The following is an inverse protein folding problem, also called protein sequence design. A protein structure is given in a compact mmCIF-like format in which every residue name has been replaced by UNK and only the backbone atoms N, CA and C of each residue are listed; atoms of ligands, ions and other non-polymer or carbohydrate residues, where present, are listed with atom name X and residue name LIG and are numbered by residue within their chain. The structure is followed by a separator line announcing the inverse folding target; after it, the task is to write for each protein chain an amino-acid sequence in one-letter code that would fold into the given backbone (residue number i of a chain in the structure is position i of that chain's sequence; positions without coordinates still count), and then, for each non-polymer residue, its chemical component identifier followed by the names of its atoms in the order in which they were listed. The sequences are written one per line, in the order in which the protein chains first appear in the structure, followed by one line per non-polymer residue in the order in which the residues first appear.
data_IF_220196499142
#
_entry.id   IF_220196499142
#
_cell.length_a   1.000
_cell.length_b   1.000
_cell.length_c   1.000
_cell.angle_alpha   90.00
_cell.angle_beta   90.00
_cell.angle_gamma   90.00
#
_symmetry.space_group_name_H-M   'P 1'
#
loop_
_entity.id
_entity.type
_entity.pdbx_description
1 polymer ?
#
# COMPACT_ATOMS: atom_id res chain seq x y z
N UNK A 1 -4.04 -7.77 -4.43
CA UNK A 1 -3.59 -7.45 -3.24
C UNK A 1 -2.27 -7.54 -2.78
N UNK A 2 -1.60 -6.50 -2.35
CA UNK A 2 -0.16 -7.31 -1.84
C UNK A 2 -0.09 -8.23 -1.07
N UNK A 3 0.59 -9.11 -0.93
CA UNK A 3 0.72 -10.91 0.02
C UNK A 3 1.92 -10.60 0.68
N UNK A 4 3.09 -10.00 0.59
CA UNK A 4 4.47 -9.79 1.45
C UNK A 4 5.12 -8.13 0.82
N UNK A 5 6.08 -7.67 2.08
CA UNK A 5 6.20 -6.74 2.39
C UNK A 5 8.07 -7.34 2.99
N UNK A 6 9.16 -7.16 1.73
CA UNK A 6 10.53 -7.31 2.77
C UNK A 6 10.94 -6.21 2.53
N UNK A 7 11.82 -5.34 3.60
CA UNK A 7 12.90 -4.33 3.62
C UNK A 7 14.30 -4.65 4.16
N UNK A 8 15.26 -4.39 3.79
CA UNK A 8 16.53 -4.89 4.06
C UNK A 8 16.85 -3.05 4.14
N UNK A 9 17.40 -3.01 5.69
CA UNK A 9 18.65 -1.57 5.69
C UNK A 9 17.82 -0.28 5.64
N UNK A 10 16.26 -0.41 6.23
CA UNK A 10 15.32 0.74 5.94
C UNK A 10 15.12 1.10 7.48
N UNK A 11 15.97 2.23 7.62
CA UNK A 11 15.65 3.08 8.59
C UNK A 11 15.89 2.16 10.22
N UNK A 12 15.24 2.01 11.00
CA UNK A 12 15.39 1.22 11.98
C UNK A 12 15.34 -0.30 12.09
N UNK A 13 15.04 -0.72 10.57
CA UNK A 13 14.98 -1.72 10.60
C UNK A 13 16.40 -2.85 9.49
N UNK A 14 16.79 -3.45 9.91
CA UNK A 14 18.15 -4.36 9.20
C UNK A 14 17.50 -5.09 8.45
N UNK A 15 16.57 -5.89 9.10
CA UNK A 15 15.78 -6.85 7.81
C UNK A 15 14.43 -7.10 8.56
N UNK A 16 13.53 -6.57 7.61
CA UNK A 16 11.79 -7.07 7.49
C UNK A 16 11.16 -8.28 7.02
N UNK A 17 10.44 -9.00 7.12
CA UNK A 17 9.65 -10.10 6.26
C UNK A 17 8.28 -10.01 6.91
N UNK A 18 6.93 -9.64 6.28
CA UNK A 18 5.71 -9.12 6.23
C UNK A 18 4.68 -9.75 5.59
N UNK A 19 4.23 -11.05 5.91
CA UNK A 19 3.16 -11.41 5.02
C UNK A 19 1.82 -10.14 5.29
N UNK A 20 1.02 -9.80 4.02
CA UNK A 20 0.19 -8.90 4.40
C UNK A 20 -1.01 -9.74 4.18
N UNK A 21 -1.92 -9.51 4.86
CA UNK A 21 -3.43 -9.77 4.50
C UNK A 21 -4.79 -8.54 4.21
N UNK A 22 -5.56 -9.06 3.60
CA UNK A 22 -6.65 -8.19 3.33
C UNK A 22 -7.30 -7.24 4.47
N UNK A 23 -6.96 -7.66 5.86
CA UNK A 23 -6.73 -6.94 6.90
C UNK A 23 -5.23 -7.39 7.54
N UNK A 24 -4.04 -6.05 8.13
CA UNK A 24 -3.03 -5.94 8.67
C UNK A 24 -3.14 -5.06 9.57
N UNK A 25 -2.60 -5.49 11.21
CA UNK A 25 -2.37 -4.59 12.02
C UNK A 25 -0.97 -4.81 12.46
N UNK A 26 -0.70 -3.74 12.34
CA UNK A 26 0.96 -3.34 12.96
C UNK A 26 0.67 -2.85 14.68
N UNK A 27 0.73 -3.38 16.06
CA UNK A 27 0.74 -2.82 17.09
C UNK A 27 2.27 -2.74 17.94
N UNK A 28 2.41 -1.81 18.55
CA UNK A 28 4.25 -2.14 19.57
C UNK A 28 4.56 -0.94 20.04
N UNK A 29 5.27 -0.53 20.59
CA UNK A 29 5.86 0.29 21.20
C UNK A 29 5.54 2.01 20.79
N UNK A 30 5.73 3.09 21.19
CA UNK A 30 7.00 3.79 20.28
C UNK A 30 7.67 4.19 19.70
N UNK A 31 7.94 4.58 18.67
CA UNK A 31 9.30 4.59 17.79
C UNK A 31 9.41 3.01 17.81
N UNK A 32 8.91 1.83 17.35
CA UNK A 32 9.07 0.62 17.11
C UNK A 32 9.67 0.19 15.66
N UNK A 33 9.54 1.48 14.87
CA UNK A 33 9.45 1.61 13.12
C UNK A 33 8.06 1.18 12.74
N UNK A 34 7.05 1.11 13.68
CA UNK A 34 5.87 0.65 12.76
C UNK A 34 5.18 1.62 11.71
N UNK A 35 5.16 2.96 12.35
CA UNK A 35 5.34 4.17 11.01
C UNK A 35 6.25 3.61 9.55
N UNK A 36 7.47 3.23 9.92
CA UNK A 36 8.47 3.58 8.94
C UNK A 36 8.17 1.94 7.79
N UNK A 37 6.91 1.02 8.12
CA UNK A 37 6.50 0.07 7.33
C UNK A 37 5.53 0.75 6.67
N UNK A 38 5.01 1.63 6.86
CA UNK A 38 3.60 2.13 6.00
C UNK A 38 4.46 3.64 5.10
N UNK A 39 5.63 4.25 5.60
CA UNK A 39 6.35 4.93 5.20
C UNK A 39 7.27 4.38 3.58
N UNK A 40 7.57 2.78 4.06
CA UNK A 40 8.36 2.11 3.24
C UNK A 40 7.57 2.36 1.84
N UNK A 41 6.44 2.09 1.66
CA UNK A 41 5.43 2.01 0.36
C UNK A 41 5.11 3.23 0.20
N UNK A 42 4.79 4.06 0.91
CA UNK A 42 4.70 6.05 0.33
C UNK A 42 5.78 6.54 -0.11
N UNK A 43 7.16 5.51 0.27
CA UNK A 43 8.92 6.22 -0.42
C UNK A 43 8.13 5.50 -2.21
N UNK A 44 7.79 4.08 -2.23
CA UNK A 44 7.69 4.04 -3.90
C UNK A 44 6.44 4.42 -4.25
N UNK A 45 5.18 4.91 -3.72
CA UNK A 45 3.92 5.73 -4.32
C UNK A 45 4.97 7.18 -4.53
N UNK A 46 5.60 8.10 -3.75
CA UNK A 46 5.90 8.94 -4.08
C UNK A 46 7.04 8.60 -5.76
N UNK A 47 7.91 8.22 -5.28
CA UNK A 47 8.69 7.73 -6.81
C UNK A 47 7.80 7.41 -7.79
N UNK A 48 7.35 6.83 -7.59
CA UNK A 48 6.44 6.06 -9.29
C UNK A 48 5.68 7.31 -9.71
N UNK A 49 5.00 8.31 -8.75
CA UNK A 49 4.05 9.51 -9.31
C UNK A 49 5.39 10.48 -9.66
N UNK A 50 6.55 10.35 -9.36
CA UNK A 50 7.29 11.36 -9.80
C UNK A 50 7.88 11.06 -11.33
N UNK A 51 7.63 13.16 -12.11
CA UNK A 51 7.36 13.02 -13.44
C UNK A 51 8.78 13.33 -13.77
N UNK A 52 9.85 13.17 -13.02
CA UNK A 52 10.97 13.06 -13.70
C UNK A 52 11.66 11.46 -13.50
N UNK A 53 11.47 10.63 -14.76
CA UNK A 53 11.70 9.68 -14.66
C UNK A 53 13.50 9.04 -14.64
N UNK A 54 14.10 10.37 -14.67
CA UNK A 54 15.67 9.91 -14.42
C UNK A 54 15.88 9.94 -12.90
N UNK A 55 15.00 10.40 -12.13
CA UNK A 55 15.45 10.56 -10.10
C UNK A 55 15.01 9.15 -10.40
N UNK A 56 15.91 8.68 -8.99
CA UNK A 56 15.98 7.27 -9.52
C UNK A 56 15.24 6.92 -7.83
N UNK A 57 15.24 7.76 -6.84
CA UNK A 57 14.57 7.24 -5.57
C UNK A 57 13.66 8.98 -5.14
N UNK A 58 12.34 9.26 -4.71
CA UNK A 58 12.22 10.39 -4.18
C UNK A 58 12.32 10.45 -2.48
N UNK A 59 13.11 11.21 -2.26
CA UNK A 59 13.54 10.82 -0.41
C UNK A 59 12.10 12.19 0.17
N UNK A 60 11.73 12.70 -0.84
CA UNK A 60 11.00 13.95 -0.32
C UNK A 60 11.34 15.01 -0.67
N UNK A 61 10.77 16.08 0.18
CA UNK A 61 10.73 17.65 0.63
C UNK A 61 10.19 18.88 -0.34
N UNK A 62 9.03 18.33 -1.46
CA UNK A 62 8.04 18.77 -2.00
C UNK A 62 6.78 18.35 -1.46
N UNK A 63 6.18 20.15 -2.20
CA UNK A 63 4.55 19.83 -1.12
C UNK A 63 3.68 19.17 -1.69
N UNK A 64 4.26 18.11 -2.52
CA UNK A 64 3.07 16.91 -2.72
C UNK A 64 3.78 15.19 -2.28
N UNK A 65 4.56 15.56 -1.69
CA UNK A 65 5.57 14.06 -0.82
C UNK A 65 4.54 14.29 -0.09
N UNK A 66 4.47 12.49 0.32
CA UNK A 66 3.36 11.67 1.64
C UNK A 66 4.68 11.78 2.75
N UNK A 67 5.83 12.13 2.37
CA UNK A 67 6.93 11.75 3.27
C UNK A 67 8.37 12.33 3.14
N UNK A 68 8.85 12.63 3.73
CA UNK A 68 9.91 13.57 3.91
C UNK A 68 11.14 12.33 4.93
N UNK A 69 12.27 12.14 3.66
CA UNK A 69 13.00 11.16 4.27
C UNK A 69 14.30 11.99 4.55
N UNK A 70 14.55 13.19 4.06
CA UNK A 70 15.53 13.95 4.55
C UNK A 70 16.96 13.47 3.10
N UNK A 71 17.89 12.49 4.19
CA UNK A 71 19.08 12.03 3.02
C UNK A 71 19.07 10.55 3.29
N UNK A 72 19.88 10.31 2.19
CA UNK A 72 20.16 8.97 2.05
C UNK A 72 20.39 7.77 3.44
N UNK A 73 21.28 9.10 4.30
CA UNK A 73 21.70 8.66 5.98
C UNK A 73 20.55 8.95 6.03
N UNK A 74 19.53 9.33 6.19
CA UNK A 74 18.38 9.02 6.83
C UNK A 74 17.42 8.32 7.25
N UNK A 75 17.49 7.63 5.66
CA UNK A 75 16.86 6.74 5.37
C UNK A 75 17.03 5.29 5.38
N UNK A 76 18.69 4.51 5.31
CA UNK A 76 18.98 3.51 5.79
C UNK A 76 19.39 3.43 7.22
N UNK A 77 19.71 1.68 7.43
CA UNK A 77 19.72 1.40 8.95
C UNK A 77 21.00 1.94 9.42
N UNK A 78 21.55 2.15 10.36
CA UNK A 78 22.31 2.51 11.27
C UNK A 78 23.10 3.43 10.84
N UNK A 79 22.56 5.02 10.01
CA UNK A 79 23.06 5.58 9.05
C UNK A 79 24.17 5.89 8.25
N UNK A 80 24.25 4.31 8.04
CA UNK A 80 25.38 3.83 7.17
C UNK A 80 24.93 4.06 5.75
N UNK A 81 25.68 5.60 5.28
CA UNK A 81 25.56 6.08 3.87
C UNK A 81 26.37 4.93 2.79
N UNK A 82 26.70 4.03 3.56
CA UNK A 82 27.92 2.97 2.38
C UNK A 82 26.33 2.22 2.35
N UNK A 83 25.68 1.79 3.53
CA UNK A 83 24.94 0.74 3.39
C UNK A 83 23.59 0.58 1.90
N UNK A 84 23.58 -0.47 1.79
CA UNK A 84 22.69 -0.80 0.30
C UNK A 84 20.94 -1.31 0.77
N UNK A 85 20.40 -0.30 0.73
CA UNK A 85 18.76 -0.69 0.74
C UNK A 85 18.00 -1.46 -0.38
N UNK A 86 17.49 -2.74 0.18
CA UNK A 86 16.73 -3.22 -0.68
C UNK A 86 15.38 -3.40 -0.06
N UNK A 87 14.31 -3.04 -1.26
CA UNK A 87 12.65 -3.33 -1.26
C UNK A 87 12.18 -4.62 -1.91
N UNK A 88 10.88 -5.60 -1.10
CA UNK A 88 10.71 -6.56 -2.30
C UNK A 88 8.94 -6.53 -1.56
N UNK A 89 8.33 -6.58 -2.85
CA UNK A 89 6.94 -6.40 -3.22
C UNK A 89 6.29 -8.01 -3.24
N UNK A 90 5.53 -8.62 -3.06
CA UNK A 90 4.92 -9.48 -3.57
C UNK A 90 3.28 -9.44 -3.37
N UNK A 91 2.85 -9.31 -4.83
CA UNK A 91 0.82 -9.48 -4.68
C UNK A 91 0.23 -10.60 -5.54
N UNK A 92 -1.10 -10.79 -5.33
CA UNK A 92 -2.11 -11.33 -5.78
C UNK A 92 -1.92 -11.03 -6.98
N UNK A 93 -2.28 -11.35 -8.37
CA UNK A 93 -2.48 -11.14 -9.69
C UNK A 93 -4.03 -10.63 -9.48
N UNK A 94 -4.59 -9.63 -9.86
CA UNK A 94 -5.64 -8.78 -10.04
C UNK A 94 -6.29 -10.11 -10.87
N UNK A 95 -7.62 -11.00 -10.17
CA UNK A 95 -8.29 -12.09 -11.33
C UNK A 95 -8.68 -11.19 -12.03
N UNK A 96 -8.98 -11.91 -13.09
CA UNK A 96 -9.01 -11.65 -14.56
C UNK A 96 -9.37 -10.32 -14.44
N UNK A 97 -9.28 -9.53 -15.50
CA UNK A 97 -10.42 -8.83 -15.56
C UNK A 97 -10.82 -8.91 -17.08
N UNK A 98 -12.16 -9.20 -16.97
CA UNK A 98 -12.80 -9.92 -17.83
C UNK A 98 -12.81 -9.35 -19.24
N UNK A 99 -11.48 -10.01 -20.08
CA UNK A 99 -11.88 -9.85 -21.45
C UNK A 99 -10.96 -11.31 -21.94
N UNK A 100 -11.63 -11.65 -22.31
CA UNK A 100 -11.46 -13.23 -23.50
C UNK A 100 -10.30 -14.09 -22.52
N UNK A 101 -10.63 -15.39 -22.34
CA UNK A 101 -9.58 -17.00 -21.79
C UNK A 101 -9.20 -16.91 -23.39
N UNK A 102 -7.88 -16.72 -23.57
CA UNK A 102 -6.82 -17.78 -24.57
C UNK A 102 -5.22 -17.65 -23.73
N UNK A 103 -4.89 -19.22 -24.54
CA UNK A 103 -3.42 -19.03 -23.89
C UNK A 103 -2.70 -19.09 -25.10
N UNK A 104 -1.67 -18.29 -24.12
CA UNK A 104 -0.46 -17.81 -25.46
C UNK A 104 0.89 -18.32 -24.82
N UNK A 105 1.74 -18.69 -25.58
CA UNK A 105 3.06 -19.25 -25.68
C UNK A 105 4.16 -18.23 -26.56
N UNK A 106 5.93 -18.32 -25.95
CA UNK A 106 6.63 -17.20 -26.62
C UNK A 106 7.47 -18.37 -26.57
N UNK A 107 8.28 -18.38 -27.20
CA UNK A 107 9.80 -18.99 -28.03
C UNK A 107 10.76 -18.35 -28.16
N UNK A 108 11.59 -17.57 -27.27
CA UNK A 108 12.55 -16.61 -28.16
C UNK A 108 14.08 -17.53 -28.02
N UNK A 109 14.82 -17.54 -29.33
CA UNK A 109 15.82 -18.26 -29.81
C UNK A 109 16.94 -17.41 -30.05
N UNK A 110 18.12 -16.85 -29.12
CA UNK A 110 18.90 -16.02 -29.52
C UNK A 110 20.51 -16.82 -29.79
N UNK A 111 21.47 -16.46 -30.18
CA UNK A 111 22.51 -16.43 -30.26
C UNK A 111 23.38 -14.92 -30.63
N UNK A 112 24.58 -15.53 -29.73
CA UNK A 112 25.98 -14.19 -29.66
C UNK A 112 26.63 -14.31 -30.92
N UNK A 113 27.06 -13.35 -31.33
CA UNK A 113 27.94 -13.37 -32.16
C UNK A 113 29.13 -12.11 -32.23
N UNK A 114 30.21 -12.00 -32.04
CA UNK A 114 31.08 -10.35 -32.09
C UNK A 114 30.35 -9.28 -32.18
N UNK A 115 29.99 -9.30 -30.40
CA UNK A 115 29.55 -8.21 -30.04
C UNK A 115 28.36 -7.02 -30.96
N UNK A 116 27.39 -8.37 -31.10
CA UNK A 116 25.60 -7.88 -31.59
C UNK A 116 25.33 -9.09 -31.35
N UNK A 117 23.64 -8.64 -30.72
CA UNK A 117 22.99 -9.52 -30.64
C UNK A 117 21.71 -9.39 -32.06
N UNK A 118 21.84 -10.92 -32.34
CA UNK A 118 21.16 -11.60 -33.67
C UNK A 118 20.04 -12.17 -32.50
N UNK A 119 18.74 -11.61 -32.94
CA UNK A 119 17.25 -12.33 -32.60
C UNK A 119 16.70 -13.16 -34.20
N UNK A 120 16.86 -13.99 -33.63
CA UNK A 120 17.28 -15.10 -35.36
C UNK A 120 15.49 -15.44 -35.43
N UNK A 121 14.55 -15.60 -34.73
CA UNK A 121 12.71 -14.98 -35.48
C UNK A 121 12.20 -15.24 -33.90
N UNK A 122 10.94 -14.61 -33.93
CA UNK A 122 9.90 -14.84 -32.83
C UNK A 122 8.61 -15.56 -33.41
N UNK A 123 8.88 -16.60 -32.48
CA UNK A 123 7.25 -17.49 -32.75
C UNK A 123 6.00 -17.16 -31.63
N UNK A 124 4.81 -17.37 -32.43
CA UNK A 124 3.74 -16.80 -31.45
C UNK A 124 2.90 -17.83 -32.37
N UNK A 125 2.08 -18.80 -31.07
CA UNK A 125 1.23 -19.56 -30.99
C UNK A 125 -0.16 -19.40 -30.37
N UNK A 126 -1.42 -19.18 -30.65
CA UNK A 126 -2.35 -18.76 -29.91
C UNK A 126 -3.56 -19.99 -30.37
N UNK A 127 -3.36 -20.39 -29.04
CA UNK A 127 -4.01 -21.66 -28.40
C UNK A 127 -5.65 -21.33 -28.03
N UNK A 128 -6.75 -21.75 -28.80
CA UNK A 128 -8.40 -21.63 -28.67
C UNK A 128 -8.78 -23.05 -28.25
N UNK A 129 -9.21 -23.49 -26.72
CA UNK A 129 -9.37 -25.06 -26.30
C UNK A 129 -8.31 -25.74 -26.75
N UNK A 130 -7.39 -25.74 -26.68
CA UNK A 130 -6.12 -26.41 -26.89
C UNK A 130 -5.94 -26.71 -28.39
N UNK A 131 -6.61 -26.25 -29.38
CA UNK A 131 -6.25 -26.17 -31.35
C UNK A 131 -5.42 -24.64 -31.37
N UNK A 132 -4.84 -25.10 -32.09
CA UNK A 132 -3.61 -23.59 -32.72
C UNK A 132 -4.48 -22.48 -33.46
N UNK A 133 -4.89 -21.88 -33.39
CA UNK A 133 -6.22 -20.65 -34.45
C UNK A 133 -4.99 -19.92 -35.70
N UNK A 134 -3.56 -19.54 -34.85
CA UNK A 134 -3.10 -18.46 -35.51
C UNK A 134 -1.67 -18.41 -35.25
N UNK A 135 -0.45 -19.13 -35.81
CA UNK A 135 0.93 -18.93 -36.61
C UNK A 135 1.52 -17.89 -37.29
N UNK A 136 2.16 -17.36 -36.50
CA UNK A 136 2.76 -16.24 -37.31
C UNK A 136 4.57 -15.74 -36.39
N UNK A 137 5.29 -16.15 -37.69
CA UNK A 137 6.79 -15.64 -37.71
C UNK A 137 6.89 -14.36 -37.89
N UNK A 138 8.03 -13.33 -37.31
CA UNK A 138 8.04 -12.50 -37.32
C UNK A 138 10.00 -12.42 -37.78
N UNK A 139 9.91 -11.42 -38.94
CA UNK A 139 11.13 -11.56 -39.61
C UNK A 139 12.48 -11.28 -38.64
N UNK A 140 13.62 -11.76 -38.71
CA UNK A 140 14.71 -11.39 -37.47
C UNK A 140 15.12 -9.81 -37.86
N UNK A 141 15.43 -9.40 -36.28
CA UNK A 141 15.80 -8.18 -36.49
C UNK A 141 17.60 -8.34 -35.84
N UNK A 142 17.96 -7.13 -36.26
CA UNK A 142 19.39 -6.86 -35.83
C UNK A 142 19.46 -5.58 -34.64
N UNK A 143 20.00 -5.96 -33.60
CA UNK A 143 20.40 -4.92 -32.71
C UNK A 143 22.09 -4.86 -33.07
N UNK A 144 21.95 -3.14 -33.13
CA UNK A 144 23.78 -3.07 -33.26
C UNK A 144 24.28 -1.62 -32.31
N UNK A 145 25.46 -2.08 -31.66
CA UNK A 145 25.77 -0.74 -30.99
C UNK A 145 26.92 -0.34 -31.10
N UNK A 146 26.52 1.24 -31.80
CA UNK A 146 27.65 1.73 -32.43
C UNK A 146 27.66 2.98 -31.88
N UNK A 147 28.97 3.88 -31.62
CA UNK A 147 29.22 4.95 -31.53
C UNK A 147 28.74 5.91 -29.93
N UNK A 148 28.09 4.57 -28.94
CA UNK A 148 27.01 5.36 -27.66
C UNK A 148 25.25 5.28 -28.03
N UNK A 149 24.82 5.03 -29.60
CA UNK A 149 23.51 5.05 -29.60
C UNK A 149 23.47 3.06 -29.90
N UNK A 150 22.36 2.90 -29.76
CA UNK A 150 21.46 1.99 -30.88
C UNK A 150 20.48 1.91 -31.81
N UNK A 151 21.25 0.83 -32.58
CA UNK A 151 20.52 1.36 -34.27
C UNK A 151 20.14 -0.63 -34.25
N UNK A 152 18.55 0.00 -34.94
CA UNK A 152 17.87 -1.30 -35.31
C UNK A 152 17.50 -1.31 -36.67
N UNK A 153 17.72 -2.81 -37.34
CA UNK A 153 17.07 -2.97 -38.17
C UNK A 153 16.59 -4.23 -38.55
N UNK A 154 15.83 -4.25 -39.66
CA UNK A 154 15.18 -5.63 -40.20
C UNK A 154 15.86 -6.30 -41.18
N UNK A 155 16.41 -7.42 -41.02
CA UNK A 155 17.28 -8.12 -42.08
C UNK A 155 16.38 -9.00 -43.41
N UNK A 156 16.49 -8.90 -44.27
CA UNK A 156 15.58 -9.48 -45.41
C UNK A 156 15.82 -10.69 -45.33
N UNK A 157 15.21 -11.76 -45.37
CA UNK A 157 15.00 -13.70 -45.37
C UNK A 157 15.81 -14.08 -46.14
N UNK A 158 17.01 -13.64 -47.01
CA UNK A 158 18.33 -14.24 -47.77
C UNK A 158 19.37 -14.13 -47.04
N UNK A 159 19.74 -14.79 -46.29
CA UNK A 159 21.36 -14.61 -45.63
C UNK A 159 22.53 -15.01 -46.51
N UNK A 160 22.85 -13.81 -47.69
CA UNK A 160 23.51 -14.04 -47.82
C UNK A 160 24.97 -12.60 -47.17
N UNK A 161 26.02 -13.64 -46.82
CA UNK A 161 26.91 -13.01 -46.28
C UNK A 161 27.65 -12.20 -47.55
N UNK A 162 27.43 -10.83 -47.89
CA UNK A 162 28.34 -9.53 -48.48
C UNK A 162 27.79 -8.12 -48.17
N UNK A 163 29.22 -7.87 -47.45
CA UNK A 163 29.38 -6.44 -47.29
C UNK A 163 28.34 -5.38 -47.00
N UNK A 164 27.89 -5.09 -46.06
CA UNK A 164 27.43 -4.08 -45.75
C UNK A 164 28.08 -2.87 -44.70
N UNK A 165 29.14 -2.43 -45.18
CA UNK A 165 29.36 -1.11 -44.73
C UNK A 165 28.41 -0.56 -45.86
N UNK A 166 27.42 0.38 -45.53
CA UNK A 166 26.80 1.35 -46.55
C UNK A 166 25.25 0.57 -46.87
N UNK A 167 24.17 1.78 -46.99
CA UNK A 167 22.84 2.00 -46.94
C UNK A 167 22.21 1.34 -45.95
N UNK A 168 22.43 2.50 -44.68
CA UNK A 168 21.14 3.31 -44.24
C UNK A 168 20.27 4.00 -45.40
N UNK A 169 19.66 3.54 -45.63
CA UNK A 169 18.47 4.18 -46.67
C UNK A 169 17.15 3.72 -46.51
N UNK A 170 16.64 5.16 -46.00
CA UNK A 170 14.96 5.02 -45.19
C UNK A 170 13.77 4.29 -45.60
N UNK A 171 13.27 4.18 -44.31
CA UNK A 171 11.78 4.57 -44.33
C UNK A 171 12.04 4.21 -42.44
N UNK A 172 10.75 5.43 -42.05
CA UNK A 172 10.57 5.34 -40.76
C UNK A 172 9.22 4.40 -40.58
N UNK A 173 9.56 3.66 -39.51
CA UNK A 173 7.87 3.06 -39.21
C UNK A 173 7.19 3.73 -38.67
N UNK A 174 5.67 3.65 -38.89
CA UNK A 174 4.77 4.33 -38.72
C UNK A 174 3.77 3.96 -37.00
N UNK A 175 3.51 5.02 -36.70
CA UNK A 175 2.65 5.41 -35.15
C UNK A 175 1.79 3.41 -34.71
N UNK A 176 2.21 3.23 -33.66
CA UNK A 176 2.03 2.44 -32.75
C UNK A 176 0.28 2.93 -32.43
N UNK A 177 -0.66 2.43 -32.57
CA UNK A 177 -2.23 2.58 -31.82
C UNK A 177 -2.38 1.78 -31.40
N UNK A 178 -2.53 1.63 -29.98
CA UNK A 178 -2.55 0.76 -29.08
C UNK A 178 -4.29 0.35 -28.84
N UNK A 179 -4.73 -0.89 -29.42
CA UNK A 179 -5.53 -1.75 -29.28
C UNK A 179 -5.58 -3.13 -28.99
N UNK A 180 -5.36 -3.37 -27.78
CA UNK A 180 -5.26 -4.53 -26.76
C UNK A 180 -4.51 -4.53 -25.33
N UNK A 181 -5.90 -5.59 -24.38
CA UNK A 181 -5.49 -5.66 -23.15
C UNK A 181 -4.47 -6.82 -22.97
N UNK A 182 -3.53 -6.28 -21.83
CA UNK A 182 -2.52 -7.65 -21.13
C UNK A 182 -2.34 -7.73 -19.68
N UNK A 183 -2.01 -8.69 -19.56
CA UNK A 183 -2.21 -10.00 -18.40
C UNK A 183 -0.63 -9.08 -17.28
N UNK A 184 -0.92 -9.09 -15.85
CA UNK A 184 0.34 -8.37 -15.11
C UNK A 184 0.68 -9.73 -14.51
N UNK A 185 1.75 -9.45 -14.15
CA UNK A 185 2.95 -10.54 -13.57
C UNK A 185 3.07 -10.62 -12.00
N UNK A 186 3.37 -11.49 -10.99
CA UNK A 186 2.71 -11.34 -9.65
C UNK A 186 4.44 -10.88 -8.60
N UNK A 187 5.35 -10.00 -8.91
CA UNK A 187 6.14 -9.80 -8.47
C UNK A 187 7.30 -8.64 -8.90
N UNK A 188 8.09 -7.99 -8.02
CA UNK A 188 8.91 -6.18 -8.07
C UNK A 188 9.48 -6.40 -7.28
N UNK A 189 11.22 -6.10 -7.80
CA UNK A 189 12.26 -6.30 -6.77
C UNK A 189 12.40 -4.48 -7.77
N UNK A 190 13.46 -3.65 -6.60
CA UNK A 190 13.94 -2.36 -6.74
C UNK A 190 15.35 -3.12 -6.45
N UNK A 191 16.30 -2.20 -6.29
CA UNK A 191 17.81 -2.66 -6.46
C UNK A 191 19.13 -1.22 -5.94
N UNK A 192 19.76 -2.01 -5.66
CA UNK A 192 21.09 -0.77 -5.09
C UNK A 192 22.63 -1.26 -5.72
N UNK A 193 23.56 -0.48 -6.05
CA UNK A 193 24.91 -0.28 -6.34
C UNK A 193 26.04 -1.07 -5.43
N UNK A 194 25.64 -1.08 -4.09
CA UNK A 194 26.77 -1.64 -3.51
C UNK A 194 26.67 -3.07 -3.44
N UNK A 195 25.26 -3.75 -3.20
CA UNK A 195 25.09 -5.20 -2.94
C UNK A 195 25.69 -5.53 -4.44
N UNK A 196 25.69 -4.99 -5.56
CA UNK A 196 26.30 -5.53 -6.74
C UNK A 196 27.47 -5.77 -6.40
N UNK A 197 28.09 -5.29 -6.21
CA UNK A 197 29.62 -5.69 -5.72
C UNK A 197 30.27 -6.68 -4.87
N UNK A 198 29.27 -7.05 -3.63
CA UNK A 198 29.20 -8.02 -2.65
C UNK A 198 28.70 -9.11 -3.35
N UNK A 199 27.44 -9.40 -4.27
CA UNK A 199 27.14 -10.14 -4.92
C UNK A 199 28.27 -10.86 -6.26
N UNK A 200 28.99 -9.91 -6.40
CA UNK A 200 29.78 -10.61 -7.35
C UNK A 200 30.94 -11.74 -6.57
N UNK A 201 31.42 -11.25 -5.13
CA UNK A 201 32.41 -12.02 -4.33
C UNK A 201 31.42 -13.73 -3.69
N UNK A 202 29.76 -13.87 -4.24
CA UNK A 202 29.23 -14.42 -3.87
C UNK A 202 29.73 -16.28 -4.34
N UNK A 203 28.82 -17.15 -4.20
CA UNK A 203 29.23 -18.78 -5.04
C UNK A 203 28.16 -18.77 -6.04
N UNK A 204 28.95 -19.11 -6.64
CA UNK A 204 28.55 -19.43 -8.54
C UNK A 204 26.71 -20.53 -8.19
N UNK A 205 26.19 -20.66 -7.57
CA UNK A 205 24.88 -21.30 -7.24
C UNK A 205 24.01 -19.98 -6.88
N UNK A 206 24.58 -19.08 -5.69
CA UNK A 206 24.16 -18.24 -5.34
C UNK A 206 23.75 -17.31 -6.88
N UNK A 207 24.73 -16.75 -7.46
CA UNK A 207 24.45 -16.14 -8.07
C UNK A 207 23.79 -16.73 -9.44
N UNK A 208 23.31 -18.06 -9.53
CA UNK A 208 22.63 -18.41 -10.72
C UNK A 208 21.35 -18.43 -9.89
N UNK A 209 20.73 -18.56 -8.77
CA UNK A 209 19.55 -18.14 -8.41
C UNK A 209 19.25 -17.05 -8.52
N UNK A 210 19.81 -15.71 -8.17
CA UNK A 210 20.18 -14.17 -8.33
C UNK A 210 19.60 -13.93 -9.52
N UNK A 211 20.64 -14.73 -10.37
CA UNK A 211 20.76 -13.92 -12.13
C UNK A 211 19.21 -14.05 -12.63
N UNK A 212 18.32 -14.64 -12.28
CA UNK A 212 16.60 -14.70 -12.97
C UNK A 212 16.01 -13.42 -12.36
N UNK A 213 16.82 -12.34 -11.72
CA UNK A 213 16.01 -10.88 -10.82
C UNK A 213 16.32 -9.98 -11.14
N UNK A 214 17.86 -9.66 -12.33
CA UNK A 214 18.59 -8.31 -12.13
C UNK A 214 18.20 -7.61 -12.99
N UNK A 215 17.63 -8.46 -14.76
CA UNK A 215 17.51 -7.86 -15.89
C UNK A 215 16.44 -7.25 -16.46
N UNK A 216 15.12 -7.24 -15.73
CA UNK A 216 13.79 -6.94 -15.86
C UNK A 216 13.39 -5.75 -16.03
N UNK A 217 13.67 -4.74 -15.14
CA UNK A 217 12.93 -3.72 -14.85
C UNK A 217 13.27 -2.38 -16.22
N UNK A 218 13.93 -2.46 -16.71
CA UNK A 218 13.65 -1.20 -17.82
C UNK A 218 13.92 -1.86 -18.94
N UNK A 219 13.47 -2.72 -19.72
CA UNK A 219 13.55 -3.20 -21.09
C UNK A 219 11.61 -3.39 -21.09
N UNK A 220 11.09 -3.65 -20.06
CA UNK A 220 9.45 -4.13 -19.82
C UNK A 220 8.43 -3.25 -19.17
N UNK A 221 8.06 -2.29 -20.07
CA UNK A 221 6.76 -1.69 -20.31
C UNK A 221 5.57 -2.39 -19.05
N UNK A 222 5.58 -3.48 -19.59
CA UNK A 222 4.59 -4.02 -18.41
C UNK A 222 4.44 -4.13 -17.05
N UNK A 223 5.83 -4.29 -16.40
CA UNK A 223 6.18 -4.90 -14.90
C UNK A 223 6.07 -2.91 -14.43
N UNK A 224 6.19 -1.75 -15.12
CA UNK A 224 6.10 -0.73 -14.77
C UNK A 224 4.88 0.11 -15.02
N UNK A 225 3.52 -0.33 -15.65
CA UNK A 225 2.59 -0.54 -15.71
C UNK A 225 1.44 -1.29 -14.31
N UNK A 226 2.21 -2.42 -14.41
CA UNK A 226 1.68 -3.23 -12.77
C UNK A 226 1.88 -2.54 -11.25
N UNK A 227 3.29 -2.03 -11.58
CA UNK A 227 3.92 -1.34 -10.59
C UNK A 227 2.80 0.07 -9.88
N UNK A 228 3.19 0.77 -11.44
CA UNK A 228 2.29 2.30 -11.43
C UNK A 228 1.01 1.80 -10.64
N UNK A 229 0.39 1.30 -11.30
CA UNK A 229 -1.39 0.79 -11.36
C UNK A 229 -1.23 0.52 -9.66
N UNK A 230 -0.51 -0.43 -9.00
CA UNK A 230 -0.87 -1.26 -7.43
C UNK A 230 -0.34 0.06 -6.94
N UNK A 231 0.55 1.36 -6.90
CA UNK A 231 1.12 2.26 -6.31
C UNK A 231 -0.24 3.53 -6.47
N UNK A 232 -0.76 3.18 -7.45
CA UNK A 232 -2.15 4.37 -7.69
C UNK A 232 -3.04 3.62 -6.95
N UNK A 233 -3.25 2.70 -7.10
CA UNK A 233 -4.38 2.47 -5.78
C UNK A 233 -4.00 2.78 -4.18
N UNK A 234 -2.86 3.17 -4.32
CA UNK A 234 -2.11 2.97 -2.51
C UNK A 234 -2.71 4.29 -1.69
N UNK A 235 -3.66 4.09 -1.31
CA UNK A 235 -4.30 5.11 -0.56
C UNK A 235 -3.06 5.75 0.93
N UNK A 236 -3.19 6.46 1.50
CA UNK A 236 -2.76 6.96 2.65
C UNK A 236 -3.65 8.08 3.68
N UNK A 237 -3.74 7.72 4.66
CA UNK A 237 -3.86 8.43 5.94
C UNK A 237 -3.38 8.61 6.90
N UNK A 238 -2.68 9.81 7.42
CA UNK A 238 -1.99 9.81 8.46
C UNK A 238 -2.32 9.93 9.74
N UNK A 239 -1.90 9.78 10.98
CA UNK A 239 -2.47 10.26 12.23
C UNK A 239 -3.27 11.51 12.45
N UNK A 240 -2.86 12.61 11.87
CA UNK A 240 -3.28 13.82 12.02
C UNK A 240 -4.04 13.92 10.90
N UNK A 241 -5.47 14.27 10.86
CA UNK A 241 -6.67 15.38 10.26
C UNK A 241 -6.43 16.67 10.48
N UNK A 242 -7.04 17.58 9.00
CA UNK A 242 -7.19 18.77 8.96
C UNK A 242 -8.43 19.28 9.93
N UNK A 243 -8.06 20.59 10.55
CA UNK A 243 -9.06 20.53 11.61
C UNK A 243 -10.28 21.19 11.01
N UNK A 244 -11.55 20.63 11.56
CA UNK A 244 -12.64 21.06 11.13
C UNK A 244 -12.70 22.47 10.74
N UNK A 245 -13.19 23.44 9.38
CA UNK A 245 -13.53 24.61 8.80
C UNK A 245 -14.76 24.83 9.12
N UNK A 246 -15.58 25.83 9.66
CA UNK A 246 -17.15 26.30 9.61
C UNK A 246 -17.63 26.15 8.22
N UNK A 247 -16.65 26.80 7.17
CA UNK A 247 -17.46 26.78 5.90
C UNK A 247 -17.00 26.37 5.14
N UNK A 248 -17.39 25.29 4.04
CA UNK A 248 -16.09 24.31 2.97
C UNK A 248 -16.18 25.12 1.57
N UNK A 249 -15.86 25.59 1.05
CA UNK A 249 -15.56 26.21 -0.62
C UNK A 249 -15.98 24.83 -0.98
N UNK A 250 -16.70 24.90 -2.12
CA UNK A 250 -16.72 23.38 -3.58
C UNK A 250 -16.71 24.54 -4.55
N UNK A 251 -16.14 23.43 -5.51
CA UNK A 251 -15.91 24.20 -6.82
C UNK A 251 -17.02 23.55 -7.76
N UNK A 252 -17.71 22.36 -7.12
CA UNK A 252 -18.71 21.68 -7.97
C UNK A 252 -18.10 20.73 -8.49
N UNK A 253 -16.98 19.86 -8.64
CA UNK A 253 -16.17 18.78 -9.24
C UNK A 253 -16.10 17.72 -8.34
N UNK A 254 -16.24 16.76 -8.53
CA UNK A 254 -15.75 15.53 -7.55
C UNK A 254 -13.95 15.27 -7.93
N UNK A 255 -13.54 15.50 -6.12
CA UNK A 255 -12.14 15.33 -6.18
C UNK A 255 -12.11 13.99 -7.03
N UNK A 256 -11.02 13.98 -6.66
CA UNK A 256 -9.78 12.83 -7.23
C UNK A 256 -9.55 11.80 -6.64
N UNK A 257 -9.38 12.67 -4.81
CA UNK A 257 -8.82 11.35 -3.81
C UNK A 257 -8.91 12.21 -2.44
N UNK A 258 -9.11 11.99 -1.31
CA UNK A 258 -8.92 12.16 0.07
C UNK A 258 -7.86 12.65 0.20
N UNK A 259 -6.81 13.56 0.60
CA UNK A 259 -5.66 13.89 0.85
C UNK A 259 -5.40 12.90 1.93
N UNK A 260 -3.45 12.73 2.77
CA UNK A 260 -3.20 12.32 3.97
C UNK A 260 -3.96 12.91 5.20
N UNK A 261 -4.20 14.10 4.72
CA UNK A 261 -4.37 14.89 6.21
C UNK A 261 -6.16 15.17 6.28
N UNK A 262 -6.42 14.46 5.58
CA UNK A 262 -8.36 14.33 5.31
C UNK A 262 -8.98 15.47 4.55
N UNK A 263 -7.89 16.11 3.73
CA UNK A 263 -8.25 17.34 2.73
C UNK A 263 -9.23 16.71 1.72
N UNK A 264 -10.53 17.03 1.06
CA UNK A 264 -11.47 17.01 0.03
C UNK A 264 -12.60 16.15 0.80
N UNK A 265 -12.24 15.60 2.01
CA UNK A 265 -13.52 14.55 2.95
C UNK A 265 -14.58 15.22 2.42
N UNK A 266 -15.47 16.55 2.72
CA UNK A 266 -16.58 17.17 2.94
C UNK A 266 -16.58 17.51 1.41
N UNK A 267 -15.84 17.62 0.51
CA UNK A 267 -15.94 17.99 -1.29
C UNK A 267 -16.60 16.32 -1.59
N UNK A 268 -15.67 14.98 -0.89
CA UNK A 268 -16.39 14.15 -1.18
C UNK A 268 -17.74 13.83 -1.06
N UNK A 269 -18.49 14.44 -0.17
CA UNK A 269 -19.25 13.52 0.99
C UNK A 269 -20.55 14.43 -0.19
N UNK A 270 -20.30 16.02 -0.62
CA UNK A 270 -21.48 16.43 -1.55
C UNK A 270 -21.29 16.34 -2.46
N UNK A 271 -20.24 15.89 -3.81
CA UNK A 271 -20.45 15.15 -4.94
C UNK A 271 -21.03 14.01 -4.72
N UNK A 272 -20.97 13.15 -3.73
CA UNK A 272 -21.56 11.80 -4.27
C UNK A 272 -23.05 11.91 -3.84
N UNK A 273 -23.58 12.86 -2.79
CA UNK A 273 -25.18 13.11 -2.32
C UNK A 273 -25.36 13.56 -3.90
N UNK A 274 -24.89 14.05 -5.18
CA UNK A 274 -25.43 14.68 -6.20
C UNK A 274 -25.18 13.69 -7.33
N UNK A 275 -24.64 12.48 -7.54
CA UNK A 275 -24.38 11.44 -8.10
C UNK A 275 -25.52 10.08 -7.28
N UNK A 276 -26.53 10.65 -6.82
CA UNK A 276 -27.43 9.27 -6.10
C UNK A 276 -26.68 8.16 -5.70
N UNK A 277 -25.28 8.21 -5.40
CA UNK A 277 -24.53 7.80 -4.41
C UNK A 277 -24.81 7.77 -2.98
N UNK A 278 -24.98 6.36 -1.96
CA UNK A 278 -25.20 6.58 -0.29
C UNK A 278 -24.02 6.93 0.12
N UNK A 279 -23.05 7.89 -0.16
CA UNK A 279 -21.98 7.64 0.57
C UNK A 279 -22.21 8.62 1.66
N UNK A 280 -22.74 9.29 1.72
CA UNK A 280 -23.51 10.50 3.09
C UNK A 280 -23.76 9.34 4.14
N UNK A 281 -25.04 8.49 3.49
CA UNK A 281 -25.86 7.93 4.55
C UNK A 281 -24.74 6.51 5.13
N UNK A 282 -24.12 5.86 3.92
CA UNK A 282 -23.25 4.92 4.74
C UNK A 282 -22.17 5.78 5.98
N UNK A 283 -21.48 6.76 5.70
CA UNK A 283 -20.65 7.73 6.57
C UNK A 283 -21.83 7.81 7.49
N UNK A 284 -22.82 8.76 7.54
CA UNK A 284 -23.72 8.86 8.94
C UNK A 284 -24.17 7.61 9.98
N UNK A 285 -24.35 6.59 9.19
CA UNK A 285 -24.89 5.56 9.56
C UNK A 285 -23.35 4.94 10.86
N UNK A 286 -22.03 4.47 9.80
CA UNK A 286 -21.04 4.65 10.85
C UNK A 286 -20.41 5.44 11.87
N UNK A 287 -20.80 6.37 11.75
CA UNK A 287 -20.60 7.78 12.72
C UNK A 287 -21.86 7.40 13.72
N UNK A 288 -23.02 6.82 13.34
CA UNK A 288 -24.30 6.33 14.25
C UNK A 288 -23.68 5.32 15.78
N UNK A 289 -23.49 4.40 14.42
CA UNK A 289 -23.09 2.34 14.83
C UNK A 289 -21.97 3.42 16.19
N UNK A 290 -21.02 4.62 15.98
CA UNK A 290 -19.77 4.45 16.78
C UNK A 290 -20.42 5.22 18.13
N UNK A 291 -21.49 5.59 17.95
CA UNK A 291 -22.20 6.49 19.02
C UNK A 291 -21.81 7.53 19.15
N UNK A 292 -21.19 8.22 18.09
CA UNK A 292 -20.71 9.37 17.51
C UNK A 292 -21.47 10.88 17.71
N UNK A 293 -22.62 10.58 16.71
CA UNK A 293 -23.46 11.33 16.00
C UNK A 293 -25.04 10.52 16.43
N UNK A 294 -26.54 11.62 15.93
CA UNK A 294 -27.55 10.94 15.41
C UNK A 294 -27.52 11.19 14.05
N UNK A 295 -26.82 11.97 13.45
CA UNK A 295 -27.41 12.47 12.29
C UNK A 295 -26.17 13.53 11.57
N UNK A 296 -25.97 13.24 10.19
CA UNK A 296 -24.74 14.03 9.39
C UNK A 296 -25.73 15.24 8.27
N UNK A 297 -25.74 16.00 8.39
CA UNK A 297 -26.19 16.66 7.18
C UNK A 297 -25.27 17.64 6.76
N UNK A 298 -24.90 17.93 5.18
CA UNK A 298 -24.09 18.79 4.97
C UNK A 298 -25.02 20.26 3.72
N UNK A 299 -24.71 21.55 4.61
CA UNK A 299 -26.07 22.73 3.88
C UNK A 299 -25.35 23.25 3.35
N UNK A 300 -26.05 23.68 2.30
CA UNK A 300 -25.49 25.02 1.30
C UNK A 300 -25.41 26.26 1.79
N UNK A 301 -24.75 27.13 2.46
CA UNK A 301 -25.05 28.42 2.97
C UNK A 301 -25.40 29.31 1.95
N UNK A 302 -25.28 29.21 0.65
CA UNK A 302 -25.76 30.64 -0.43
C UNK A 302 -26.50 29.56 -1.33
N UNK A 303 -27.39 30.28 -2.41
CA UNK A 303 -27.60 30.16 -3.23
C UNK A 303 -27.16 29.74 -4.41
N UNK A 304 -26.18 30.09 -4.62
CA UNK A 304 -25.46 29.29 -6.00
C UNK A 304 -24.50 28.12 -5.53
N UNK A 305 -24.89 27.64 -4.10
CA UNK A 305 -24.05 26.27 -3.93
C UNK A 305 -22.86 26.01 -3.44
N UNK A 306 -21.98 27.27 -3.34
CA UNK A 306 -20.50 27.08 -3.50
C UNK A 306 -20.16 26.90 -2.00
N UNK A 307 -20.78 27.23 -0.94
CA UNK A 307 -20.00 27.48 0.15
C UNK A 307 -21.33 26.52 1.34
N UNK A 308 -20.73 25.26 1.89
CA UNK A 308 -21.38 24.39 2.66
C UNK A 308 -20.63 24.64 4.13
N UNK A 309 -21.79 24.07 5.21
CA UNK A 309 -21.70 23.69 6.38
C UNK A 309 -22.47 22.30 6.88
N UNK A 310 -21.21 21.70 7.27
CA UNK A 310 -21.65 20.68 7.80
C UNK A 310 -22.07 20.63 9.54
N UNK A 311 -23.25 19.86 9.29
CA UNK A 311 -23.70 19.97 10.87
C UNK A 311 -23.95 18.40 11.48
N UNK A 312 -23.55 18.33 12.58
CA UNK A 312 -23.94 17.09 13.21
C UNK A 312 -25.10 17.19 14.06
N UNK A 313 -25.96 16.28 14.50
CA UNK A 313 -27.14 16.15 15.60
C UNK A 313 -26.67 14.62 16.80
N UNK A 314 -26.54 15.55 17.65
CA UNK A 314 -26.23 15.03 19.09
C UNK A 314 -27.48 15.13 20.31
N UNK A 315 -28.10 13.83 20.16
CA UNK A 315 -29.24 14.18 21.31
C UNK A 315 -30.28 14.38 20.63
N UNK A 316 -30.79 15.96 21.11
CA UNK A 316 -31.41 16.89 20.62
C UNK A 316 -30.74 17.99 20.31
N UNK A 317 -29.62 18.46 19.74
CA UNK A 317 -28.79 19.42 19.62
C UNK A 317 -28.42 19.36 17.85
N UNK A 318 -28.31 19.88 17.80
CA UNK A 318 -27.72 20.44 15.84
C UNK A 318 -26.70 21.46 16.38
N UNK A 319 -25.16 20.73 15.49
CA UNK A 319 -24.21 22.15 15.76
C UNK A 319 -23.14 21.83 14.76
N UNK A 320 -22.41 23.05 14.44
CA UNK A 320 -21.95 22.68 13.08
C UNK A 320 -20.46 21.43 13.32
N UNK A 321 -20.30 20.97 12.41
CA UNK A 321 -19.09 19.66 13.08
C UNK A 321 -17.65 20.52 13.47
N UNK A 322 -17.49 21.84 13.20
CA UNK A 322 -16.50 23.03 13.48
C UNK A 322 -17.03 23.12 15.62
N UNK A 323 -17.84 22.63 16.11
CA UNK A 323 -18.55 23.11 17.01
C UNK A 323 -18.65 21.67 17.97
N UNK A 324 -18.53 20.25 17.83
CA UNK A 324 -18.48 19.22 18.13
C UNK A 324 -17.35 19.01 18.80
N UNK A 325 -17.18 17.98 19.89
CA UNK A 325 -15.66 17.52 19.89
C UNK A 325 -14.63 16.40 19.09
N UNK A 326 -13.48 16.64 19.23
CA UNK A 326 -12.79 16.57 18.01
C UNK A 326 -12.82 15.04 17.79
N UNK A 327 -13.42 14.01 17.79
CA UNK A 327 -13.51 12.35 17.56
C UNK A 327 -13.90 12.75 16.23
N UNK A 328 -15.12 13.16 16.35
CA UNK A 328 -16.19 13.18 14.75
C UNK A 328 -15.21 13.75 13.71
N UNK A 329 -14.57 14.98 14.11
CA UNK A 329 -14.01 15.33 12.78
C UNK A 329 -12.38 14.62 12.49
N UNK A 330 -12.20 13.46 13.08
CA UNK A 330 -10.95 12.63 12.69
C UNK A 330 -11.05 11.64 12.04
N UNK A 331 -12.43 10.76 13.20
CA UNK A 331 -12.87 9.96 12.20
C UNK A 331 -13.61 10.12 11.13
N UNK A 332 -13.84 11.37 10.68
CA UNK A 332 -15.09 11.43 9.72
C UNK A 332 -14.18 11.23 8.00
N UNK A 333 -12.99 11.83 7.77
CA UNK A 333 -12.04 11.06 6.99
C UNK A 333 -11.80 9.76 6.88
N UNK A 334 -11.50 9.14 7.71
CA UNK A 334 -11.46 7.99 8.08
C UNK A 334 -12.59 6.51 6.87
N UNK A 335 -13.62 7.10 7.73
CA UNK A 335 -14.93 6.33 7.09
C UNK A 335 -15.23 6.94 6.01
N UNK A 336 -15.29 8.48 5.65
CA UNK A 336 -15.46 8.64 3.80
C UNK A 336 -14.45 8.38 3.18
N UNK A 337 -13.12 7.78 3.49
CA UNK A 337 -12.12 7.62 2.39
C UNK A 337 -12.44 5.76 1.87
N UNK A 338 -13.07 5.50 3.40
CA UNK A 338 -13.24 3.73 2.97
C UNK A 338 -14.16 3.70 2.35
N UNK A 339 -15.28 4.45 2.14
CA UNK A 339 -16.48 4.45 0.83
C UNK A 339 -16.35 4.83 0.02
N UNK A 340 -15.08 6.22 -0.05
CA UNK A 340 -15.10 6.53 -1.49
C UNK A 340 -13.95 6.07 -2.82
N UNK A 341 -12.82 5.52 -1.74
CA UNK A 341 -12.02 4.92 -2.53
C UNK A 341 -12.89 3.88 -3.61
N UNK A 342 -11.68 3.60 -4.66
CA UNK A 342 -12.44 2.46 -5.41
C UNK A 342 -11.99 1.02 -4.96
N UNK A 343 -13.13 0.02 -5.53
CA UNK A 343 -12.90 -1.25 -5.45
C UNK A 343 -11.89 -1.79 -5.41
N UNK A 344 -10.70 -2.48 -4.48
CA UNK A 344 -9.93 -3.12 -4.55
C UNK A 344 -8.74 -2.06 -4.61
N UNK A 345 -8.40 -0.96 -3.28
CA UNK A 345 -7.82 -0.10 -3.21
C UNK A 345 -6.92 -0.76 -2.10
N UNK A 346 -5.49 -0.46 -2.05
CA UNK A 346 -4.88 -0.54 -0.65
C UNK A 346 -5.12 0.64 -0.02
N UNK A 347 -5.37 0.60 1.14
CA UNK A 347 -5.68 1.89 2.59
C UNK A 347 -4.43 1.64 3.45
N UNK A 348 -3.55 2.82 2.98
CA UNK A 348 -2.69 2.54 4.39
C UNK A 348 -3.36 3.88 5.70
N UNK A 349 -3.46 3.27 6.65
CA UNK A 349 -4.24 3.85 7.51
C UNK A 349 -3.32 4.32 9.37
N UNK A 350 -2.81 5.30 9.59
CA UNK A 350 -2.05 5.40 10.64
C UNK A 350 -2.93 6.02 11.83
N UNK A 351 -2.85 5.51 12.82
CA UNK A 351 -3.70 5.76 14.67
C UNK A 351 -5.08 6.19 13.86
N UNK A 352 -5.68 5.35 13.20
CA UNK A 352 -6.87 5.80 13.24
C UNK A 352 -7.84 5.49 14.25
N UNK A 353 -7.75 4.99 15.82
CA UNK A 353 -8.38 5.03 17.22
C UNK A 353 -8.00 6.14 17.54
N UNK A 354 -7.12 6.83 16.97
CA UNK A 354 -7.18 8.90 17.89
C UNK A 354 -8.15 9.56 18.44
N UNK A 355 -7.96 9.65 19.39
CA UNK A 355 -9.40 10.71 19.89
C UNK A 355 -11.20 10.14 19.74
N UNK A 356 -10.89 8.68 19.55
CA UNK A 356 -12.00 7.94 19.59
C UNK A 356 -12.20 6.90 21.23
N UNK A 357 -13.31 7.10 21.41
CA UNK A 357 -13.87 6.00 22.84
C UNK A 357 -13.76 4.80 22.53
N UNK A 358 -13.28 3.86 23.80
CA UNK A 358 -13.45 2.38 23.68
C UNK A 358 -14.31 2.27 22.49
N UNK A 359 -15.64 2.52 22.68
CA UNK A 359 -16.67 1.64 22.04
C UNK A 359 -16.50 2.01 19.87
N UNK A 360 -16.06 3.36 20.05
CA UNK A 360 -16.17 3.65 18.72
C UNK A 360 -14.86 3.04 18.14
N UNK A 361 -13.77 2.66 18.95
CA UNK A 361 -12.46 2.07 18.63
C UNK A 361 -12.99 0.54 17.94
N UNK A 362 -13.81 -0.03 18.89
CA UNK A 362 -14.24 -1.70 18.80
C UNK A 362 -15.43 -1.32 17.31
N UNK A 363 -16.46 -0.80 17.36
CA UNK A 363 -17.06 -0.54 16.08
C UNK A 363 -15.93 -0.04 14.74
N UNK A 364 -15.10 0.74 14.83
CA UNK A 364 -14.17 0.44 14.10
C UNK A 364 -13.34 -0.32 13.56
N UNK A 365 -12.87 -1.63 14.25
CA UNK A 365 -12.91 -2.99 13.65
C UNK A 365 -13.39 -3.57 13.10
N UNK A 366 -14.93 -3.46 13.05
CA UNK A 366 -16.04 -4.20 12.57
C UNK A 366 -16.11 -3.00 11.02
N UNK A 367 -16.03 -1.92 11.02
CA UNK A 367 -16.13 -0.95 9.56
C UNK A 367 -15.06 -1.34 8.70
N UNK A 368 -13.79 -1.99 9.36
CA UNK A 368 -12.83 -2.29 8.82
C UNK A 368 -12.94 -3.62 7.86
N UNK A 369 -13.51 -4.59 8.62
CA UNK A 369 -13.33 -6.22 8.33
C UNK A 369 -14.98 -5.90 7.27
N UNK A 370 -15.95 -5.04 7.49
CA UNK A 370 -16.60 -4.87 6.54
C UNK A 370 -16.40 -4.22 5.12
N UNK A 371 -15.51 -3.51 4.87
CA UNK A 371 -15.28 -2.81 4.09
C UNK A 371 -13.90 -3.57 3.30
N UNK A 372 -13.42 -4.19 4.20
CA UNK A 372 -12.39 -5.25 3.33
C UNK A 372 -13.15 -6.48 2.74
N UNK A 373 -14.31 -6.95 3.59
CA UNK A 373 -15.10 -8.02 2.85
C UNK A 373 -15.78 -7.86 1.47
N UNK A 374 -16.73 -6.31 2.17
CA UNK A 374 -17.65 -6.21 0.83
C UNK A 374 -17.06 -5.10 -0.65
N UNK A 375 -16.21 -4.75 -0.31
CA UNK A 375 -15.30 -3.64 -0.82
C UNK A 375 -13.85 -4.16 -1.48
N UNK A 376 -13.67 -5.12 -1.12
CA UNK A 376 -12.16 -5.92 -1.02
C UNK A 376 -11.28 -4.92 -0.92
N UNK A 377 -11.51 -4.22 -0.34
CA UNK A 377 -9.92 -3.10 0.44
C UNK A 377 -8.80 -3.99 0.76
N UNK A 378 -7.75 -3.72 1.04
CA UNK A 378 -6.76 -4.03 1.60
C UNK A 378 -6.22 -2.78 2.66
N UNK A 379 -6.18 -3.37 3.80
CA UNK A 379 -6.18 -2.37 5.04
C UNK A 379 -4.84 -2.66 5.64
N UNK A 380 -3.86 -1.06 6.02
CA UNK A 380 -2.41 -1.85 6.63
C UNK A 380 -2.25 -1.26 7.84
N UNK A 381 -2.87 -1.08 8.68
CA UNK A 381 -3.36 -0.25 9.58
C UNK A 381 -1.73 -0.33 11.20
N UNK A 382 -1.52 0.97 11.30
CA UNK A 382 -0.89 1.58 12.34
C UNK A 382 -2.02 1.36 13.28
N UNK A 383 -1.63 0.65 14.60
CA UNK A 383 -2.41 1.07 16.03
C UNK A 383 -2.07 0.63 17.13
N UNK A 384 -2.26 1.60 18.44
CA UNK A 384 -2.14 0.68 19.74
C UNK A 384 -3.12 0.75 20.39
N UNK A 385 -4.96 0.43 19.79
CA UNK A 385 -5.51 0.27 20.64
C UNK A 385 -5.75 -1.14 21.21
N UNK A 386 -6.07 -1.56 22.14
CA UNK A 386 -6.64 -3.01 22.61
C UNK A 386 -8.34 -3.34 22.40
N UNK A 387 -8.59 -2.57 22.00
CA UNK A 387 -10.02 -2.04 21.82
C UNK A 387 -10.32 -2.79 19.91
N UNK A 388 -9.42 -2.74 19.53
CA UNK A 388 -9.72 -3.41 18.02
C UNK A 388 -9.10 -4.58 18.54
N UNK A 389 -8.04 -4.69 18.96
CA UNK A 389 -7.81 -6.25 19.11
C UNK A 389 -8.51 -6.88 19.36
N UNK A 390 -8.98 -6.29 20.45
CA UNK A 390 -9.87 -7.45 21.46
C UNK A 390 -11.46 -8.15 20.46
N UNK A 391 -11.86 -6.51 19.52
CA UNK A 391 -13.02 -6.53 18.82
C UNK A 391 -12.60 -7.48 17.77
N UNK A 392 -11.65 -7.56 16.92
CA UNK A 392 -10.94 -8.61 16.02
C UNK A 392 -11.07 -10.35 16.54
N UNK A 393 -10.24 -10.61 18.10
CA UNK A 393 -10.89 -11.36 18.25
C UNK A 393 -11.93 -12.26 18.32
N UNK A 394 -12.52 -11.22 19.08
CA UNK A 394 -14.06 -11.68 19.24
C UNK A 394 -14.66 -11.90 17.42
N UNK A 395 -14.46 -11.03 16.39
CA UNK A 395 -15.10 -11.29 15.55
C UNK A 395 -14.56 -12.66 14.77
N UNK A 396 -13.18 -13.26 15.08
CA UNK A 396 -12.70 -14.19 14.56
C UNK A 396 -13.08 -15.42 15.09
N UNK A 397 -13.57 -15.07 16.48
CA UNK A 397 -14.03 -16.44 17.28
C UNK A 397 -15.86 -16.46 17.04
N UNK A 398 -16.33 -15.70 16.59
CA UNK A 398 -17.48 -15.63 16.09
C UNK A 398 -17.97 -16.41 14.95
N UNK A 399 -18.84 -16.90 14.51
CA UNK A 399 -19.27 -18.07 13.17
C UNK A 399 -20.37 -17.08 12.15
N UNK A 400 -20.53 -15.87 12.96
CA UNK A 400 -21.42 -15.20 11.72
C UNK A 400 -21.00 -14.65 10.61
N UNK A 401 -19.42 -14.47 10.49
CA UNK A 401 -18.42 -13.59 9.95
C UNK A 401 -17.62 -14.58 9.56
N UNK A 402 -18.09 -15.25 8.43
CA UNK A 402 -16.71 -16.11 7.52
C UNK A 402 -15.28 -15.20 6.93
N UNK A 403 -15.64 -14.30 6.86
CA UNK A 403 -14.10 -13.41 6.56
C UNK A 403 -13.83 -12.92 7.30
N UNK A 404 -13.92 -12.92 9.01
CA UNK A 404 -12.67 -12.55 9.54
C UNK A 404 -12.51 -13.91 10.30
N UNK A 405 -11.43 -13.92 9.94
CA UNK A 405 -10.28 -15.36 9.61
C UNK A 405 -9.36 -15.29 10.31
N UNK A 406 -8.24 -15.90 10.74
CA UNK A 406 -6.94 -16.08 10.75
C UNK A 406 -5.68 -15.57 9.24
N UNK A 407 -6.75 -15.94 8.32
CA UNK A 407 -6.09 -15.85 7.05
C UNK A 407 -6.28 -14.44 6.23
N UNK A 408 -7.51 -13.63 6.99
CA UNK A 408 -7.71 -12.75 6.21
C UNK A 408 -7.05 -11.62 7.08
N UNK A 409 -6.89 -12.02 8.46
CA UNK A 409 -6.56 -11.21 9.77
C UNK A 409 -5.27 -11.16 9.83
N UNK A 410 -4.05 -10.36 9.75
CA UNK A 410 -2.71 -10.76 10.13
C UNK A 410 -2.61 -9.36 11.41
N UNK A 411 -1.69 -9.28 12.21
CA UNK A 411 -1.66 -9.02 13.34
C UNK A 411 -0.02 -9.31 13.54
N UNK A 412 0.65 -7.92 13.43
CA UNK A 412 2.39 -7.87 14.26
C UNK A 412 2.39 -7.25 15.65
N UNK A 413 3.33 -7.47 15.86
CA UNK A 413 4.41 -6.59 17.45
C UNK A 413 5.60 -6.48 16.86
N UNK A 414 5.72 -4.90 17.07
CA UNK A 414 6.92 -4.27 16.76
C UNK A 414 7.28 -3.80 18.26
N UNK A 415 8.42 -4.24 18.35
CA UNK A 415 9.79 -3.47 18.94
C UNK A 415 10.82 -3.43 18.87
N UNK A 416 11.74 -2.77 19.50
CA UNK A 416 12.79 -2.23 19.51
C UNK A 416 13.67 -3.56 20.61
N UNK A 417 14.72 -4.13 19.97
CA UNK A 417 15.50 -5.29 20.30
C UNK A 417 16.90 -4.25 20.32
N UNK A 418 17.90 -4.29 21.02
CA UNK A 418 19.29 -4.24 20.75
C UNK A 418 19.77 -2.99 20.02
N UNK A 419 18.15 -2.21 19.59
CA UNK A 419 18.78 -0.86 18.83
C UNK A 419 18.14 -1.02 17.41
N UNK A 420 17.70 -2.46 17.33
CA UNK A 420 16.95 -2.94 16.05
C UNK A 420 15.67 -2.97 15.69
N UNK A 421 15.05 -2.42 15.10
CA UNK A 421 13.46 -2.75 15.15
C UNK A 421 12.77 -4.28 14.76
N UNK A 422 12.05 -5.21 15.33
CA UNK A 422 11.77 -6.64 15.50
C UNK A 422 10.03 -6.42 14.98
N UNK A 423 9.87 -7.29 14.22
CA UNK A 423 8.11 -7.61 13.91
C UNK A 423 7.71 -8.92 14.22
N UNK A 424 7.00 -9.25 15.46
CA UNK A 424 6.48 -10.65 15.33
C UNK A 424 5.58 -10.62 15.10
N UNK A 425 4.97 -12.10 14.14
CA UNK A 425 3.49 -12.34 14.40
C UNK A 425 2.62 -12.70 15.73
N UNK A 426 1.95 -12.18 15.66
CA UNK A 426 0.74 -12.28 16.65
C UNK A 426 -0.16 -13.27 16.35
N UNK A 427 0.25 -14.61 16.19
CA UNK A 427 -0.78 -15.56 16.00
C UNK A 427 -2.10 -15.94 16.63
N UNK A 428 -2.95 -15.37 16.22
CA UNK A 428 -4.48 -15.35 16.60
C UNK A 428 -5.19 -16.76 15.66
N UNK A 429 -5.90 -17.92 16.82
CA UNK A 429 -6.60 -19.06 16.44
C UNK A 429 -7.52 -18.83 15.86
N UNK A 430 -8.27 -19.76 15.59
CA UNK A 430 -9.96 -19.94 15.11
C UNK A 430 -11.00 -19.68 16.45
N UNK A 431 -10.57 -19.46 17.60
CA UNK A 431 -11.14 -19.07 18.83
C UNK A 431 -11.19 -17.86 19.22
N UNK A 432 -9.93 -16.78 18.51
CA UNK A 432 -10.18 -15.69 18.44
C UNK A 432 -8.76 -15.47 20.40
N UNK A 433 -8.17 -16.75 20.08
CA UNK A 433 -6.88 -16.65 21.39
C UNK A 433 -5.76 -16.50 20.60
N UNK A 434 -4.97 -15.57 21.14
CA UNK A 434 -3.43 -15.16 20.97
C UNK A 434 -2.78 -16.44 21.42
N UNK A 435 -2.04 -17.38 20.41
CA UNK A 435 -0.89 -18.40 21.06
C UNK A 435 0.08 -17.62 21.38
N UNK A 436 1.05 -16.65 21.23
CA UNK A 436 2.19 -16.34 21.85
C UNK A 436 2.31 -15.05 21.64
N UNK A 437 1.60 -14.86 23.05
CA UNK A 437 1.21 -13.32 23.77
C UNK A 437 2.44 -12.72 23.68
N UNK A 438 3.17 -11.39 23.03
CA UNK A 438 4.55 -11.08 23.13
C UNK A 438 4.34 -10.40 24.72
N UNK A 439 5.59 -10.33 24.96
CA UNK A 439 5.92 -9.64 26.85
C UNK A 439 5.45 -8.07 26.36
N UNK A 440 5.33 -7.52 27.35
CA UNK A 440 4.28 -6.25 27.85
C UNK A 440 3.66 -6.04 26.78
N UNK A 441 2.92 -6.19 25.55
CA UNK A 441 2.31 -6.35 24.36
C UNK A 441 1.47 -4.91 24.61
N UNK A 442 0.88 -4.56 25.81
CA UNK A 442 -0.05 -3.37 26.53
C UNK A 442 0.86 -2.98 27.85
N UNK A 443 1.73 -3.31 28.38
CA UNK A 443 1.96 -2.66 29.46
C UNK A 443 1.95 -3.91 30.31
N UNK A 444 2.17 -4.02 31.70
CA UNK A 444 2.52 -4.27 32.73
C UNK A 444 1.31 -4.50 33.58
N UNK A 445 0.26 -4.63 33.23
CA UNK A 445 -1.21 -4.43 34.05
C UNK A 445 -1.42 -5.66 34.70
N UNK A 446 -0.39 -6.81 34.73
CA UNK A 446 -0.83 -7.53 35.97
C UNK A 446 0.39 -6.91 37.31
N UNK A 447 1.38 -6.32 36.80
CA UNK A 447 2.29 -6.38 37.76
C UNK A 447 1.93 -5.06 38.28
N UNK A 448 1.23 -4.23 37.71
CA UNK A 448 0.75 -2.97 38.16
C UNK A 448 0.03 -3.03 39.39
N UNK A 449 -0.95 -4.00 39.08
CA UNK A 449 -2.36 -4.47 39.99
C UNK A 449 -2.12 -5.48 40.74
N UNK A 450 -0.63 -6.03 41.23
CA UNK A 450 0.07 -6.23 42.16
C UNK A 450 0.82 -5.58 42.93
N UNK A 451 1.43 -4.56 42.30
CA UNK A 451 1.83 -3.35 43.00
C UNK A 451 0.83 -2.79 43.94
N UNK A 452 -0.22 -2.33 43.02
CA UNK A 452 -1.29 -1.33 43.62
C UNK A 452 -1.69 -1.91 44.83
N UNK A 453 -2.08 -3.19 44.96
CA UNK A 453 -2.71 -4.29 45.98
C UNK A 453 -1.79 -4.01 47.24
N UNK A 454 0.06 -4.42 47.29
CA UNK A 454 0.89 -4.24 47.98
C UNK A 454 0.89 -2.74 48.42
N UNK A 455 1.01 -1.63 47.41
CA UNK A 455 0.56 -0.47 47.73
C UNK A 455 -0.21 -0.08 49.11
N UNK A 456 -1.68 -0.59 48.38
CA UNK A 456 -2.97 -0.91 49.07
C UNK A 456 -2.99 -1.17 50.63
N UNK A 457 -2.34 -2.51 50.52
CA UNK A 457 -1.66 -2.93 51.74
C UNK A 457 -0.84 -2.64 52.23
N UNK A 458 -0.10 -1.86 52.38
CA UNK A 458 0.77 -1.11 53.06
C UNK A 458 0.38 0.58 53.63
N UNK A 459 -0.42 0.62 53.00
CA UNK A 459 -1.03 1.84 53.29
C UNK A 459 -1.95 1.59 54.70
N UNK A 460 -2.99 0.35 54.37
CA UNK A 460 -3.74 -0.11 55.62
C UNK A 460 -3.50 -0.27 56.52
N UNK A 461 -1.71 -0.94 56.51
CA UNK A 461 -0.92 -1.45 57.41
C UNK A 461 -0.39 -0.31 58.68
N UNK A 462 0.07 0.87 57.76
CA UNK A 462 0.99 2.01 58.42
C UNK A 462 -0.17 2.97 58.50
N UNK A 463 -1.35 3.42 57.98
CA UNK A 463 -2.62 4.23 57.80
C UNK A 463 -3.36 4.25 59.26
N UNK A 464 -3.08 3.36 59.84
CA UNK A 464 -3.81 3.24 61.51
C UNK A 464 -3.62 3.84 62.64
N UNK A 465 -2.30 4.43 62.43
CA UNK A 465 -2.07 5.73 63.55
C UNK A 465 -2.19 6.82 63.48
N UNK A 466 -3.21 7.86 63.06
CA UNK A 466 -3.22 8.88 62.88
C UNK A 466 -4.93 9.27 63.17
N UNK A 467 -5.70 8.73 63.70
CA UNK A 467 -7.08 9.56 64.59
C UNK A 467 -6.97 9.78 65.84
#
# INVERSE_FOLDING_TARGET
MLTRLQLENFKSWRDLDLKLAPLTLLFGTNSSGKTAILQSLLLLKQTANNFDRKQHINLGGGERDYVDFGSWRDLVYDHDGNSSLAMRLEWDKPGPLHMFTSEFAYVVRWKSYNDQIKIAYLHYEEQQRGEVTEDFVMPPVVVTFEGGEYKFGVVSSDWSLRDTRTALDGEELPSLTLQSCYELPSNLVFWNEKLFAEWQESSVEERQQDRTWLLGLQDRLEYNEAFEYILEKLLYLGPLRQPPARIYLWSGSMPHIIESDGENTIAALIASERQDEDLLRYVSKWLTDMGLINELTIDATDQARRFYEPKVKIGQTISSLFDVGFGVSQILPIVTMLYFAPFGSIILLEQPELHLHPNAQAVLADLMLEVAEKRRLQLIVESHSEHLLRRLQRRIAETENAFASPENIKMYFCQIEDGESKAEEVIVDEYGQIKNWPANFFGDITGDLEAMTRAALHKVMNGGESR
#
